data_IF_545836313602
#
_entry.id   IF_545836313602
#
_cell.length_a   1.000
_cell.length_b   1.000
_cell.length_c   1.000
_cell.angle_alpha   90.00
_cell.angle_beta   90.00
_cell.angle_gamma   90.00
#
_symmetry.space_group_name_H-M   'P 1'
#
loop_
_entity.id
_entity.type
_entity.pdbx_description
1 polymer ?
#
# COMPACT_ATOMS: atom_id res chain seq x y z
N UNK A 1 -11.12 9.51 22.73
CA UNK A 1 -9.46 10.58 22.73
C UNK A 1 -8.78 9.89 21.74
N UNK A 2 -8.89 8.87 20.82
CA UNK A 2 -7.86 8.27 19.44
C UNK A 2 -7.11 8.76 18.71
N UNK A 3 -8.17 10.10 18.27
CA UNK A 3 -7.79 10.22 16.66
C UNK A 3 -6.93 11.62 16.25
N UNK A 4 -6.26 11.72 17.59
CA UNK A 4 -5.12 12.82 17.56
C UNK A 4 -3.93 12.06 17.19
N UNK A 5 -3.63 10.86 17.96
CA UNK A 5 -2.79 9.97 17.83
C UNK A 5 -1.93 9.54 16.86
N UNK A 6 -2.91 9.00 16.12
CA UNK A 6 -3.31 8.67 14.22
C UNK A 6 -2.88 9.71 13.67
N UNK A 7 -3.38 10.58 13.30
CA UNK A 7 -3.17 12.06 12.94
C UNK A 7 -1.45 12.65 13.03
N UNK A 8 0.07 12.13 13.99
CA UNK A 8 0.71 12.40 14.51
C UNK A 8 1.44 11.26 13.09
N UNK A 9 1.51 10.25 13.74
CA UNK A 9 2.09 8.92 13.06
C UNK A 9 2.12 9.41 11.54
N UNK A 10 0.73 9.15 11.04
CA UNK A 10 0.44 9.56 9.68
C UNK A 10 1.11 10.56 9.17
N UNK A 11 1.31 12.07 9.75
CA UNK A 11 1.94 12.83 9.34
C UNK A 11 3.70 12.53 9.17
N UNK A 12 4.39 12.09 10.29
CA UNK A 12 5.27 11.85 10.44
C UNK A 12 5.98 10.85 9.40
N UNK A 13 5.10 9.45 9.33
CA UNK A 13 5.72 8.81 8.00
C UNK A 13 5.50 9.59 6.53
N UNK A 14 4.41 10.17 6.56
CA UNK A 14 4.53 10.37 4.97
C UNK A 14 5.72 11.83 5.07
N UNK A 15 6.14 12.73 5.96
CA UNK A 15 7.32 13.08 5.97
C UNK A 15 8.80 12.77 5.68
N UNK A 16 8.52 11.64 6.39
CA UNK A 16 9.49 10.20 6.19
C UNK A 16 9.83 10.28 4.70
N UNK A 17 8.69 9.58 4.32
CA UNK A 17 8.45 9.41 2.57
C UNK A 17 9.31 10.60 1.56
N UNK A 18 8.76 12.11 2.14
CA UNK A 18 9.03 13.05 1.21
C UNK A 18 10.55 13.17 1.18
N UNK A 19 11.44 12.98 2.96
CA UNK A 19 12.24 13.29 2.97
C UNK A 19 13.15 12.52 2.39
N UNK A 20 13.24 11.36 2.19
CA UNK A 20 13.53 10.05 1.42
C UNK A 20 13.62 10.28 0.59
N UNK A 21 12.66 10.73 -0.61
CA UNK A 21 12.60 10.98 -2.42
C UNK A 21 13.54 12.46 -2.10
N UNK A 22 13.36 13.64 -1.50
CA UNK A 22 14.19 14.35 -1.42
C UNK A 22 16.00 14.32 -1.03
N UNK A 23 16.43 13.44 -0.60
CA UNK A 23 17.52 12.32 -0.33
C UNK A 23 18.23 11.51 -0.98
N UNK A 24 16.86 10.98 -2.11
CA UNK A 24 17.20 10.39 -3.08
C UNK A 24 17.60 11.37 -4.63
N UNK A 25 17.33 12.68 -4.37
CA UNK A 25 18.06 13.73 -5.50
C UNK A 25 16.92 14.68 -5.87
N UNK A 26 15.61 13.77 -5.66
CA UNK A 26 14.37 14.73 -6.21
C UNK A 26 13.95 15.90 -5.64
N UNK A 27 13.77 16.98 -6.60
CA UNK A 27 13.15 18.21 -5.80
C UNK A 27 11.52 18.19 -5.36
N UNK A 28 11.97 18.62 -4.17
CA UNK A 28 10.62 18.73 -2.87
C UNK A 28 9.39 19.07 -3.81
N UNK A 29 9.32 19.87 -4.88
CA UNK A 29 8.07 20.93 -5.58
C UNK A 29 7.83 19.69 -6.43
N UNK A 30 8.35 18.23 -7.28
CA UNK A 30 8.01 17.08 -7.90
C UNK A 30 7.96 16.13 -6.50
N UNK A 31 7.85 15.91 -5.89
CA UNK A 31 7.35 15.27 -5.06
C UNK A 31 6.20 15.14 -4.67
N UNK A 32 5.04 14.45 -5.13
CA UNK A 32 3.80 14.34 -4.93
C UNK A 32 3.17 13.08 -3.73
N UNK A 33 2.89 13.65 -2.48
CA UNK A 33 2.49 12.76 -1.86
C UNK A 33 0.73 12.16 -2.01
N UNK A 34 0.50 10.61 -2.25
CA UNK A 34 -0.82 9.83 -2.12
C UNK A 34 -1.50 9.65 -1.34
N UNK A 35 -1.88 11.10 -0.23
CA UNK A 35 -2.29 10.30 1.26
C UNK A 35 -3.83 9.65 1.12
N UNK A 36 -3.88 8.40 0.43
CA UNK A 36 -5.08 8.09 0.47
C UNK A 36 -5.21 6.27 1.07
N UNK A 37 -4.31 5.77 1.46
CA UNK A 37 -4.51 4.13 2.05
C UNK A 37 -3.97 4.12 2.98
N UNK A 38 -3.89 5.75 4.32
CA UNK A 38 -3.96 5.37 5.82
C UNK A 38 -5.12 4.18 6.36
N UNK A 39 -5.27 3.43 5.95
CA UNK A 39 -6.25 2.17 6.58
C UNK A 39 -7.40 1.79 6.91
N UNK A 40 -7.99 1.98 5.95
CA UNK A 40 -9.36 1.86 5.50
C UNK A 40 -9.48 0.88 4.29
N UNK A 41 -9.81 -0.68 4.79
CA UNK A 41 -10.39 -1.60 4.73
C UNK A 41 -11.10 -1.57 3.36
N UNK A 42 -9.74 -1.74 2.14
CA UNK A 42 -10.65 -2.87 1.03
C UNK A 42 -11.73 -2.50 0.18
N UNK A 43 -12.75 -2.77 0.86
CA UNK A 43 -14.12 -1.83 -0.33
C UNK A 43 -14.80 -0.24 -0.77
N UNK A 44 -13.52 0.55 -0.48
CA UNK A 44 -13.95 1.92 -0.87
C UNK A 44 -13.97 2.61 -2.05
N UNK A 45 -14.94 2.89 -2.61
CA UNK A 45 -14.40 3.56 -4.29
C UNK A 45 -13.54 4.67 -4.24
N UNK A 46 -13.31 5.26 -2.83
CA UNK A 46 -11.96 5.86 -2.53
C UNK A 46 -10.79 5.63 -2.58
N UNK A 47 -10.66 4.34 -2.50
CA UNK A 47 -9.54 3.71 -2.43
C UNK A 47 -8.69 3.52 -3.89
N UNK A 48 -9.50 3.66 -4.93
CA UNK A 48 -9.11 3.65 -6.22
C UNK A 48 -8.69 4.95 -6.72
N UNK A 49 -8.94 5.75 -5.90
CA UNK A 49 -8.36 7.29 -6.79
C UNK A 49 -7.30 7.50 -6.78
N UNK A 50 -6.51 7.25 -5.54
CA UNK A 50 -5.04 7.61 -5.26
C UNK A 50 -4.36 6.74 -6.15
N UNK A 51 -4.60 5.18 -6.30
CA UNK A 51 -3.95 4.40 -7.22
C UNK A 51 -4.00 4.57 -8.80
N UNK A 52 -5.36 4.69 -9.56
CA UNK A 52 -5.32 5.30 -10.59
C UNK A 52 -4.69 6.47 -10.90
N UNK A 53 -4.44 7.62 -9.50
CA UNK A 53 -3.68 8.65 -10.39
C UNK A 53 -2.39 8.41 -10.18
N UNK A 54 -2.03 7.34 -9.02
CA UNK A 54 -0.42 6.86 -9.62
C UNK A 54 -0.37 6.08 -11.13
N UNK A 55 -0.94 5.25 -11.51
CA UNK A 55 -0.95 4.72 -12.36
C UNK A 55 -1.07 5.77 -13.70
N UNK A 56 -1.72 6.27 -13.98
CA UNK A 56 -1.83 7.99 -14.83
C UNK A 56 -0.74 8.46 -14.85
N UNK A 57 0.03 9.09 -13.55
CA UNK A 57 1.45 9.70 -13.59
C UNK A 57 2.67 9.20 -14.18
N UNK A 58 2.44 7.75 -13.69
CA UNK A 58 3.43 7.25 -14.64
C UNK A 58 2.86 6.34 -15.77
N UNK A 59 1.73 5.87 -16.28
CA UNK A 59 1.23 5.93 -17.90
C UNK A 59 1.71 7.21 -18.70
N UNK A 60 2.09 8.17 -18.20
CA UNK A 60 2.31 9.83 -18.82
C UNK A 60 3.66 10.13 -18.45
N UNK A 61 3.93 8.98 -18.25
CA UNK A 61 5.76 9.47 -17.71
C UNK A 61 6.32 10.53 -17.12
N UNK A 62 5.83 11.38 -16.36
CA UNK A 62 5.62 11.97 -14.96
C UNK A 62 6.44 11.49 -13.89
N UNK A 63 6.58 9.70 -13.43
CA UNK A 63 6.94 9.65 -12.35
C UNK A 63 8.32 8.57 -12.83
N UNK A 64 9.30 8.97 -12.07
CA UNK A 64 10.80 8.22 -11.65
C UNK A 64 10.79 7.62 -11.15
N UNK A 65 9.86 7.35 -9.87
CA UNK A 65 10.04 6.77 -8.96
C UNK A 65 8.97 6.55 -8.14
N UNK A 66 8.46 5.74 -7.34
CA UNK A 66 7.44 5.28 -6.32
C UNK A 66 8.15 4.85 -4.88
N UNK A 67 7.61 5.84 -4.12
CA UNK A 67 7.91 5.10 -2.75
C UNK A 67 6.84 5.00 -1.59
N UNK A 68 6.99 3.53 -1.22
CA UNK A 68 5.96 2.96 -0.36
C UNK A 68 6.81 3.14 1.34
N UNK A 69 5.74 2.82 2.39
CA UNK A 69 6.35 2.72 3.14
C UNK A 69 6.80 1.28 3.54
N UNK A 70 6.30 0.15 3.04
CA UNK A 70 7.23 -0.72 2.96
C UNK A 70 5.95 -1.48 1.61
N UNK A 71 7.06 -2.06 0.52
CA UNK A 71 6.33 -2.83 -0.34
C UNK A 71 5.58 -3.54 -0.43
N UNK A 72 5.14 -4.15 0.75
CA UNK A 72 4.12 -5.29 1.16
C UNK A 72 2.80 -4.51 1.16
N UNK A 73 2.97 -2.83 1.30
CA UNK A 73 1.81 -2.30 1.87
C UNK A 73 1.12 -1.86 0.13
N UNK A 74 1.94 -1.79 -1.34
CA UNK A 74 1.18 -1.81 -1.97
C UNK A 74 0.42 -2.58 -2.80
N UNK A 75 1.01 -4.13 -2.18
CA UNK A 75 0.82 -5.49 -2.44
C UNK A 75 -0.60 -5.60 -1.88
N UNK A 76 -1.68 -5.40 -0.97
CA UNK A 76 -2.77 -5.69 -0.19
C UNK A 76 -3.37 -5.74 -1.26
N UNK A 77 -3.74 -5.50 -2.30
CA UNK A 77 -4.60 -5.85 -3.55
C UNK A 77 -3.60 -6.56 -4.78
N UNK A 78 -3.53 -7.75 -5.25
CA UNK A 78 -2.59 -8.77 -5.61
C UNK A 78 -2.30 -7.92 -6.79
N UNK A 79 -3.64 -8.16 -7.77
CA UNK A 79 -4.33 -7.84 -8.88
C UNK A 79 -3.23 -5.89 -9.23
N UNK A 80 -3.71 -5.05 -8.67
CA UNK A 80 -3.34 -3.45 -8.78
C UNK A 80 -1.68 -3.59 -8.73
N UNK A 81 -1.47 -4.82 -7.25
CA UNK A 81 0.13 -4.71 -7.17
C UNK A 81 1.28 -5.10 -8.39
N UNK A 82 0.27 -5.99 -9.35
CA UNK A 82 0.82 -6.81 -10.71
C UNK A 82 0.87 -5.80 -11.49
N UNK A 83 -0.67 -4.92 -11.54
CA UNK A 83 -0.41 -3.85 -12.62
C UNK A 83 0.53 -3.06 -12.64
N UNK A 84 0.91 -2.35 -11.54
CA UNK A 84 1.86 -1.55 -11.04
C UNK A 84 3.29 -2.09 -10.80
N UNK A 85 3.47 -3.25 -11.06
CA UNK A 85 5.30 -3.68 -11.29
C UNK A 85 4.98 -3.74 -12.83
N UNK A 86 4.01 -4.08 -13.96
CA UNK A 86 4.21 -3.97 -15.26
C UNK A 86 4.62 -3.27 -15.65
N UNK A 87 3.76 -1.70 -15.29
CA UNK A 87 3.96 -0.42 -15.50
C UNK A 87 5.31 0.09 -15.33
N UNK A 88 5.68 -0.05 -14.20
CA UNK A 88 6.56 0.46 -13.71
C UNK A 88 8.12 -0.64 -14.14
N UNK A 89 7.78 -1.45 -14.90
CA UNK A 89 8.53 -1.98 -16.28
C UNK A 89 8.65 -1.71 -17.02
N UNK A 90 7.43 -1.88 -17.73
CA UNK A 90 7.45 -0.70 -19.00
C UNK A 90 7.89 0.86 -18.75
N UNK A 91 7.42 1.41 -17.82
CA UNK A 91 7.88 3.26 -18.15
C UNK A 91 9.32 3.63 -17.95
N UNK A 92 10.05 2.61 -16.78
CA UNK A 92 11.49 2.20 -16.38
C UNK A 92 11.23 2.92 -14.79
N UNK A 93 9.93 2.85 -13.95
CA UNK A 93 9.93 4.25 -13.04
C UNK A 93 10.67 2.69 -12.08
N UNK A 94 11.46 3.22 -11.08
CA UNK A 94 11.97 2.98 -9.45
C UNK A 94 11.02 2.55 -8.71
N UNK A 95 11.05 1.95 -7.71
CA UNK A 95 10.08 1.33 -6.78
C UNK A 95 11.41 1.55 -5.74
N UNK A 96 10.34 2.18 -4.60
CA UNK A 96 11.56 2.28 -3.20
C UNK A 96 10.35 1.83 -1.94
N UNK A 97 11.33 1.04 -1.16
CA UNK A 97 10.91 1.70 0.35
C UNK A 97 11.22 2.24 1.34
N UNK A 98 11.29 2.39 2.63
CA UNK A 98 11.83 3.09 3.75
C UNK A 98 13.40 3.25 3.65
N UNK A 99 13.76 1.82 2.85
CA UNK A 99 15.54 1.35 3.05
C UNK A 99 16.40 1.46 1.73
N UNK A 100 15.35 0.80 0.66
CA UNK A 100 15.89 0.16 -0.65
C UNK A 100 15.27 0.50 -1.59
N UNK A 101 15.75 0.16 -2.97
CA UNK A 101 15.45 0.52 -4.61
C UNK A 101 15.03 -0.54 -5.03
N UNK A 102 14.47 -0.76 -6.03
CA UNK A 102 14.15 -2.19 -6.23
C UNK A 102 13.78 -1.31 -8.11
N UNK A 103 14.65 -1.99 -8.75
CA UNK A 103 14.24 -2.05 -10.39
C UNK A 103 12.96 -3.21 -10.40
N UNK A 104 12.05 -2.75 -11.36
CA UNK A 104 11.30 -3.53 -11.81
C UNK A 104 11.48 -4.53 -13.13
N UNK A 105 12.50 -4.09 -13.68
CA UNK A 105 12.98 -4.93 -14.87
C UNK A 105 14.47 -5.56 -14.54
N UNK A 106 15.12 -5.44 -13.13
CA UNK A 106 15.81 -6.17 -12.56
C UNK A 106 15.31 -7.61 -12.71
N UNK A 107 15.88 -9.04 -12.86
CA UNK A 107 14.82 -10.18 -12.21
C UNK A 107 15.37 -10.47 -10.63
N UNK A 108 16.20 -10.19 -9.99
CA UNK A 108 16.22 -10.23 -8.61
C UNK A 108 15.20 -9.68 -8.01
N UNK A 109 15.27 -8.51 -8.07
CA UNK A 109 14.33 -7.08 -7.34
C UNK A 109 12.85 -7.43 -8.03
N UNK A 110 12.52 -8.21 -8.67
CA UNK A 110 11.36 -8.05 -9.10
C UNK A 110 10.73 -9.76 -8.70
N UNK A 111 11.60 -10.62 -8.61
CA UNK A 111 11.57 -11.72 -7.62
C UNK A 111 11.02 -11.26 -5.90
N UNK A 112 12.00 -10.47 -5.59
CA UNK A 112 11.79 -10.21 -4.23
C UNK A 112 10.62 -9.46 -4.40
N UNK A 113 10.23 -8.40 -4.95
CA UNK A 113 9.00 -7.94 -4.79
C UNK A 113 8.03 -8.55 -5.34
N UNK A 114 7.55 -10.02 -5.87
CA UNK A 114 7.19 -10.75 -6.25
C UNK A 114 6.23 -11.87 -5.02
N UNK A 115 7.80 -12.10 -3.97
CA UNK A 115 7.58 -12.75 -3.34
C UNK A 115 6.95 -11.97 -1.81
N UNK A 116 7.47 -10.39 -1.36
CA UNK A 116 6.61 -9.57 -0.71
C UNK A 116 5.19 -9.61 -0.73
N UNK A 117 4.87 -9.47 -2.30
CA UNK A 117 2.98 -9.71 -2.81
C UNK A 117 2.58 -11.16 -1.86
N UNK A 118 2.90 -12.13 -2.21
CA UNK A 118 2.22 -13.19 -1.86
C UNK A 118 2.33 -13.33 -0.44
N UNK A 119 3.68 -12.72 0.52
CA UNK A 119 3.40 -12.97 2.02
C UNK A 119 2.67 -11.75 2.33
N UNK A 120 2.03 -10.64 1.68
CA UNK A 120 0.70 -10.25 2.38
C UNK A 120 -0.16 -10.64 1.67
N UNK A 121 -0.30 -11.32 0.73
CA UNK A 121 -1.14 -12.19 0.91
C UNK A 121 -1.72 -13.34 2.32
N UNK A 122 -0.60 -13.90 2.58
CA UNK A 122 -0.89 -14.66 3.41
C UNK A 122 -0.96 -14.15 4.65
N UNK A 123 -0.26 -13.46 5.14
CA UNK A 123 -0.93 -12.66 6.52
C UNK A 123 -2.06 -12.12 6.26
N UNK A 124 -3.31 -11.40 5.23
CA UNK A 124 -4.20 -11.19 5.05
C UNK A 124 -5.00 -12.34 5.54
N UNK A 125 -4.67 -13.47 4.85
CA UNK A 125 -5.69 -14.91 4.95
C UNK A 125 -5.67 -15.02 6.11
N UNK A 126 -4.42 -15.12 7.02
CA UNK A 126 -4.37 -15.40 8.44
C UNK A 126 -4.94 -14.32 9.11
N UNK A 127 -5.26 -13.12 9.00
CA UNK A 127 -5.98 -12.48 9.85
C UNK A 127 -7.42 -12.27 9.84
N UNK A 128 -8.03 -13.08 7.96
CA UNK A 128 -9.43 -13.41 7.75
C UNK A 128 -9.57 -14.49 8.82
N UNK A 129 -8.55 -15.21 8.58
CA UNK A 129 -8.92 -16.76 9.57
C UNK A 129 -9.36 -16.61 11.33
N UNK A 130 -8.66 -15.26 11.84
CA UNK A 130 -8.15 -15.51 13.00
C UNK A 130 -9.93 -14.08 13.24
N UNK A 131 -10.28 -13.65 12.39
CA UNK A 131 -11.94 -12.70 12.55
C UNK A 131 -12.67 -13.67 12.40
N UNK A 132 -12.95 -14.52 11.51
CA UNK A 132 -13.92 -15.85 11.47
C UNK A 132 -14.05 -16.80 12.57
N UNK A 133 -12.96 -17.44 13.62
CA UNK A 133 -12.54 -17.29 14.56
C UNK A 133 -13.17 -17.13 15.72
N UNK A 134 -13.05 -15.83 15.57
CA UNK A 134 -13.24 -14.62 16.87
C UNK A 134 -14.87 -14.55 16.92
N UNK A 135 -15.69 -14.59 15.43
CA UNK A 135 -17.37 -14.48 15.18
C UNK A 135 -17.66 -15.82 15.24
N UNK A 136 -17.20 -16.95 15.26
CA UNK A 136 -17.90 -18.38 15.73
C UNK A 136 -18.05 -18.13 17.23
N UNK A 137 -16.94 -17.81 17.51
CA UNK A 137 -16.57 -17.84 19.50
C UNK A 137 -17.34 -16.81 19.90
N UNK A 138 -17.39 -15.89 19.57
CA UNK A 138 -18.61 -14.82 19.76
C UNK A 138 -20.16 -15.28 19.51
N UNK A 139 -20.53 -16.01 18.84
CA UNK A 139 -21.60 -16.43 18.58
C UNK A 139 -21.54 -17.43 19.36
N UNK A 140 -21.17 -18.58 19.52
CA UNK A 140 -20.49 -19.49 20.51
C UNK A 140 -21.77 -18.70 22.45
N UNK A 141 -20.95 -17.56 22.74
CA UNK A 141 -21.34 -17.23 23.82
C UNK A 141 -22.35 -16.27 23.76
N UNK A 142 -22.90 -16.10 22.88
CA UNK A 142 -24.35 -15.61 22.71
C UNK A 142 -24.11 -13.65 22.14
N UNK A 143 -22.69 -13.76 21.77
CA UNK A 143 -22.39 -12.29 22.20
C UNK A 143 -22.17 -11.52 20.69
N UNK A 144 -22.29 -12.54 19.93
CA UNK A 144 -22.28 -11.90 18.19
C UNK A 144 -23.46 -10.95 17.93
N UNK A 145 -23.11 -9.37 18.02
CA UNK A 145 -23.71 -8.38 17.47
C UNK A 145 -23.63 -8.69 15.94
N UNK A 146 -24.81 -8.55 15.13
CA UNK A 146 -25.16 -8.24 14.04
C UNK A 146 -25.75 -6.93 13.84
N UNK A 147 -25.71 -5.90 12.64
CA UNK A 147 -26.64 -5.27 12.50
C UNK A 147 -27.63 -5.90 11.65
N UNK A 148 -28.79 -5.02 12.15
CA UNK A 148 -30.25 -5.30 11.13
C UNK A 148 -30.07 -5.06 10.08
N UNK A 149 -30.49 -6.83 8.87
CA UNK A 149 -30.33 -6.17 7.46
C UNK A 149 -31.47 -4.72 7.33
N UNK A 150 -30.45 -4.07 6.22
CA UNK A 150 -31.92 -2.84 5.77
C UNK A 150 -32.98 -3.50 4.54
#
# INVERSE_FOLDING_TARGET
MNQVRHHQESTELQYRLVNRAVALGWPDERVQVIDEDLGKSGAGTIERMGFKKLVAEIGLGNAGLVISLDASSLARNNRDWHQLLDLCSLFGVIIADGERLYDPCAYHDRLLLGLSGIMSEAELHQIRQCLHQGERQKAARGELRLPVPA
#
